data_IF_187646045519
#
_entry.id   IF_187646045519
#
_cell.length_a   1.000
_cell.length_b   1.000
_cell.length_c   1.000
_cell.angle_alpha   90.00
_cell.angle_beta   90.00
_cell.angle_gamma   90.00
#
_symmetry.space_group_name_H-M   'P 1'
#
loop_
_entity.id
_entity.type
_entity.pdbx_description
1 polymer ?
#
# COMPACT_ATOMS: atom_id res chain seq x y z
N UNK A 1 -10.97 -6.09 19.63
CA UNK A 1 -11.94 -6.11 19.37
C UNK A 1 -11.89 -7.11 18.05
N UNK A 2 -13.20 -7.69 18.13
CA UNK A 2 -13.35 -8.39 16.99
C UNK A 2 -13.51 -7.73 15.74
N UNK A 3 -12.88 -8.29 14.54
CA UNK A 3 -12.92 -7.53 12.90
C UNK A 3 -14.30 -7.90 12.49
N UNK A 4 -14.92 -9.09 13.12
CA UNK A 4 -16.28 -9.38 12.57
C UNK A 4 -17.27 -9.02 13.39
N UNK A 5 -18.18 -8.17 13.28
CA UNK A 5 -19.17 -8.12 14.19
C UNK A 5 -20.13 -9.46 13.67
N UNK A 6 -20.59 -10.54 14.74
CA UNK A 6 -21.19 -11.36 14.79
C UNK A 6 -22.81 -11.11 14.98
N UNK A 7 -23.20 -9.41 15.11
CA UNK A 7 -24.48 -9.75 15.31
C UNK A 7 -25.21 -8.76 13.64
N UNK A 8 -24.46 -9.39 12.95
CA UNK A 8 -24.49 -9.43 11.32
C UNK A 8 -25.57 -10.51 11.01
N UNK A 9 -25.29 -11.23 11.70
CA UNK A 9 -25.88 -12.84 11.88
C UNK A 9 -27.40 -12.91 12.60
N UNK A 10 -28.46 -12.51 12.33
CA UNK A 10 -29.52 -12.62 12.82
C UNK A 10 -28.99 -13.96 14.15
N UNK A 11 -29.58 -13.48 15.44
CA UNK A 11 -30.06 -13.99 16.48
C UNK A 11 -30.95 -15.25 16.69
N UNK A 12 -30.16 -16.58 17.04
CA UNK A 12 -31.73 -17.77 17.28
C UNK A 12 -32.67 -17.21 17.78
N UNK A 13 -32.77 -16.28 18.70
CA UNK A 13 -33.80 -15.89 19.61
C UNK A 13 -34.79 -14.69 19.34
N UNK A 14 -34.02 -13.99 18.76
CA UNK A 14 -34.78 -13.17 18.33
C UNK A 14 -36.28 -13.10 17.09
N UNK A 15 -37.16 -12.25 16.58
CA UNK A 15 -38.52 -12.19 16.04
C UNK A 15 -37.85 -11.77 14.77
N UNK A 16 -36.70 -12.62 14.38
CA UNK A 16 -36.20 -12.56 13.07
C UNK A 16 -36.89 -13.42 11.64
N UNK A 17 -36.57 -12.76 10.46
CA UNK A 17 -36.79 -14.17 9.53
C UNK A 17 -36.41 -15.55 9.14
N UNK A 18 -35.32 -15.17 9.85
CA UNK A 18 -34.05 -15.94 9.96
C UNK A 18 -33.09 -16.66 11.03
N UNK A 19 -34.18 -17.37 11.76
CA UNK A 19 -33.50 -17.93 12.67
C UNK A 19 -32.68 -19.21 13.37
N UNK A 20 -32.75 -19.59 12.08
CA UNK A 20 -31.72 -20.75 11.41
C UNK A 20 -30.52 -20.17 10.78
N UNK A 21 -30.11 -18.71 10.71
CA UNK A 21 -28.99 -18.22 9.74
C UNK A 21 -27.80 -18.38 10.90
N UNK A 22 -27.56 -18.52 11.76
CA UNK A 22 -26.03 -18.90 12.32
C UNK A 22 -25.81 -20.19 12.14
N UNK A 23 -26.78 -21.61 12.20
CA UNK A 23 -26.68 -22.66 12.03
C UNK A 23 -26.18 -22.81 10.32
N UNK A 24 -26.57 -22.17 9.33
CA UNK A 24 -26.45 -22.48 8.48
C UNK A 24 -25.27 -21.82 7.85
N UNK A 25 -24.95 -20.72 8.75
CA UNK A 25 -23.49 -19.95 8.74
C UNK A 25 -22.28 -21.12 9.20
N UNK A 26 -22.70 -21.93 10.39
CA UNK A 26 -21.77 -22.72 10.78
C UNK A 26 -21.46 -24.42 10.01
N UNK A 27 -22.20 -24.43 9.31
CA UNK A 27 -22.52 -25.58 8.30
C UNK A 27 -22.02 -25.36 7.25
N UNK A 28 -21.50 -24.44 6.55
CA UNK A 28 -21.07 -23.62 5.62
C UNK A 28 -19.47 -23.52 6.25
N UNK A 29 -19.06 -23.09 7.13
CA UNK A 29 -18.13 -22.98 7.73
C UNK A 29 -17.29 -24.43 7.88
N UNK A 30 -17.86 -25.23 8.28
CA UNK A 30 -17.62 -26.60 8.40
C UNK A 30 -17.41 -27.09 7.07
N UNK A 31 -18.11 -27.14 6.40
CA UNK A 31 -17.92 -27.66 4.52
C UNK A 31 -17.11 -27.02 4.09
N UNK A 32 -16.96 -25.85 4.20
CA UNK A 32 -15.47 -25.11 3.50
C UNK A 32 -14.51 -25.25 4.32
N UNK A 33 -13.89 -25.22 5.74
CA UNK A 33 -12.59 -24.90 5.73
C UNK A 33 -12.24 -26.48 6.72
N UNK A 34 -13.38 -27.44 7.06
CA UNK A 34 -12.60 -28.29 6.90
C UNK A 34 -13.34 -29.62 6.28
N UNK A 35 -13.64 -29.72 4.82
CA UNK A 35 -14.43 -30.15 3.92
C UNK A 35 -15.34 -31.31 4.89
N UNK A 36 -16.34 -30.94 6.09
CA UNK A 36 -17.02 -31.17 6.18
C UNK A 36 -18.33 -32.17 5.52
N UNK A 37 -18.62 -33.21 5.89
CA UNK A 37 -20.03 -33.47 5.10
C UNK A 37 -20.96 -33.68 5.88
N UNK A 38 -22.32 -33.21 5.80
CA UNK A 38 -23.36 -32.98 6.93
C UNK A 38 -24.05 -34.33 6.77
N UNK A 39 -24.19 -34.99 7.78
CA UNK A 39 -24.87 -35.99 8.12
C UNK A 39 -26.70 -35.92 8.29
N UNK A 40 -26.57 -34.84 9.02
CA UNK A 40 -28.18 -33.94 9.47
C UNK A 40 -27.97 -32.84 9.29
N UNK A 41 -28.94 -32.36 8.55
CA UNK A 41 -29.43 -30.91 9.24
C UNK A 41 -30.50 -30.87 9.44
N UNK A 42 -31.02 -29.62 10.74
CA UNK A 42 -32.15 -29.48 11.19
C UNK A 42 -33.33 -29.83 10.45
N UNK A 43 -34.02 -30.50 11.18
CA UNK A 43 -35.56 -30.51 11.03
C UNK A 43 -36.07 -29.98 12.40
N UNK A 44 -36.97 -29.06 11.81
CA UNK A 44 -37.77 -28.32 12.92
C UNK A 44 -39.08 -29.08 13.80
N UNK A 45 -38.76 -29.35 14.79
CA UNK A 45 -39.31 -30.60 15.92
C UNK A 45 -38.81 -30.94 17.23
N UNK A 46 -39.86 -31.76 17.84
CA UNK A 46 -38.71 -32.31 19.14
C UNK A 46 -37.74 -33.01 19.06
N UNK A 47 -36.50 -32.62 18.77
CA UNK A 47 -35.39 -33.20 17.97
C UNK A 47 -34.12 -33.18 18.77
N UNK A 48 -34.08 -33.67 20.01
CA UNK A 48 -33.17 -34.15 20.91
C UNK A 48 -31.78 -33.23 20.67
N UNK A 49 -31.86 -31.92 20.40
CA UNK A 49 -31.14 -30.86 21.26
C UNK A 49 -29.74 -30.97 19.86
N UNK A 50 -29.84 -31.39 19.20
CA UNK A 50 -28.39 -31.28 18.05
C UNK A 50 -28.83 -30.48 16.71
N UNK A 51 -28.11 -29.09 16.73
CA UNK A 51 -27.98 -28.30 15.69
C UNK A 51 -27.27 -28.66 14.90
N UNK A 52 -26.07 -29.51 14.11
CA UNK A 52 -25.96 -30.18 13.47
C UNK A 52 -24.84 -31.47 13.80
N UNK A 53 -25.05 -32.19 13.17
CA UNK A 53 -23.88 -33.73 12.50
C UNK A 53 -23.22 -33.27 11.60
N UNK A 54 -21.85 -33.56 11.80
CA UNK A 54 -21.29 -33.57 10.97
C UNK A 54 -19.89 -34.72 10.38
N UNK A 55 -19.41 -34.88 9.34
CA UNK A 55 -18.44 -36.16 9.40
C UNK A 55 -17.11 -35.24 9.02
N UNK A 56 -16.24 -35.64 9.82
CA UNK A 56 -14.97 -34.53 9.21
C UNK A 56 -13.73 -35.67 9.28
N UNK A 57 -13.04 -36.18 8.70
CA UNK A 57 -12.27 -37.17 8.02
C UNK A 57 -12.16 -38.44 8.70
N UNK A 58 -14.07 -39.09 8.92
CA UNK A 58 -14.39 -40.45 9.11
C UNK A 58 -14.69 -39.98 10.45
N UNK A 59 -14.47 -38.78 11.47
CA UNK A 59 -15.17 -38.56 12.83
C UNK A 59 -16.66 -37.99 12.74
N UNK A 60 -17.35 -38.28 13.24
CA UNK A 60 -18.69 -37.53 14.00
C UNK A 60 -18.77 -36.59 14.39
N UNK A 61 -19.05 -35.69 14.42
CA UNK A 61 -19.25 -34.05 15.07
C UNK A 61 -20.03 -33.69 15.56
N UNK A 62 -21.17 -33.71 16.72
CA UNK A 62 -21.92 -32.48 17.04
C UNK A 62 -21.88 -31.63 17.32
N UNK A 63 -22.65 -30.76 16.40
CA UNK A 63 -21.63 -29.15 16.47
C UNK A 63 -23.20 -28.40 17.33
N UNK A 64 -22.77 -27.92 18.13
CA UNK A 64 -24.45 -27.06 19.30
C UNK A 64 -23.57 -25.28 18.82
N UNK A 65 -24.70 -24.94 18.28
CA UNK A 65 -25.13 -23.21 17.31
C UNK A 65 -25.58 -22.28 17.87
N UNK A 66 -24.41 -21.60 18.75
CA UNK A 66 -25.15 -20.61 20.10
C UNK A 66 -24.76 -19.10 19.35
N UNK A 67 -25.66 -18.38 19.13
CA UNK A 67 -25.66 -16.80 18.80
C UNK A 67 -26.58 -15.96 19.44
N UNK A 68 -25.75 -15.24 20.28
CA UNK A 68 -26.26 -15.08 21.72
C UNK A 68 -25.46 -13.33 22.07
N UNK A 69 -26.18 -12.28 22.40
CA UNK A 69 -25.51 -10.86 23.06
C UNK A 69 -24.37 -11.37 24.12
N UNK A 70 -24.76 -12.44 24.77
CA UNK A 70 -23.74 -12.40 26.04
C UNK A 70 -23.51 -13.66 25.86
N UNK A 71 -22.33 -14.25 26.82
CA UNK A 71 -21.65 -15.42 27.22
C UNK A 71 -22.51 -16.46 27.05
N UNK A 72 -22.22 -18.06 26.53
CA UNK A 72 -22.85 -19.11 26.54
C UNK A 72 -22.60 -19.72 28.05
N UNK A 73 -23.84 -19.94 28.63
CA UNK A 73 -24.41 -20.40 30.16
C UNK A 73 -24.28 -21.88 30.38
N UNK A 74 -24.37 -22.44 31.43
CA UNK A 74 -24.01 -23.32 31.99
C UNK A 74 -25.56 -24.55 31.17
N UNK A 75 -26.43 -23.63 31.71
CA UNK A 75 -28.04 -24.14 31.07
C UNK A 75 -28.19 -23.91 29.90
N UNK A 76 -27.16 -23.23 29.04
CA UNK A 76 -27.59 -22.92 27.50
C UNK A 76 -27.17 -24.67 27.51
N UNK A 77 -26.27 -25.63 27.61
CA UNK A 77 -25.78 -27.02 27.30
C UNK A 77 -25.80 -27.96 28.95
N UNK A 78 -27.22 -28.57 27.90
CA UNK A 78 -27.88 -29.31 29.19
C UNK A 78 -26.83 -30.46 29.84
N UNK A 79 -26.35 -31.29 28.66
CA UNK A 79 -26.24 -32.68 28.43
C UNK A 79 -25.30 -33.21 27.23
N UNK A 80 -23.96 -32.33 26.76
CA UNK A 80 -23.23 -32.31 25.92
C UNK A 80 -23.16 -33.47 25.87
N UNK A 81 -22.37 -34.46 26.67
CA UNK A 81 -21.96 -36.29 26.36
C UNK A 81 -23.08 -36.74 26.09
N UNK A 82 -24.23 -36.82 26.70
CA UNK A 82 -25.03 -37.68 26.34
C UNK A 82 -26.22 -37.46 24.77
N UNK A 83 -26.05 -36.32 24.58
CA UNK A 83 -26.07 -36.18 23.17
C UNK A 83 -25.22 -36.61 22.33
N UNK A 84 -23.97 -36.29 22.53
CA UNK A 84 -23.19 -36.68 21.59
C UNK A 84 -23.20 -38.42 21.75
N UNK A 85 -23.36 -38.89 22.73
CA UNK A 85 -23.64 -40.72 22.80
C UNK A 85 -25.15 -41.39 21.96
N UNK A 86 -25.99 -39.97 22.22
CA UNK A 86 -27.27 -40.81 21.30
C UNK A 86 -27.34 -40.28 19.86
N UNK A 87 -26.35 -39.31 19.46
CA UNK A 87 -25.72 -39.09 18.00
C UNK A 87 -24.71 -39.96 17.38
N UNK A 88 -24.09 -40.60 18.19
CA UNK A 88 -23.35 -41.71 18.16
C UNK A 88 -21.80 -40.47 17.08
N UNK A 89 -21.71 -39.82 18.22
CA UNK A 89 -20.69 -38.43 17.39
C UNK A 89 -19.67 -39.35 18.30
N UNK A 90 -18.25 -38.53 18.00
CA UNK A 90 -17.05 -38.83 19.18
C UNK A 90 -16.48 -37.36 19.37
N UNK A 91 -16.64 -36.57 19.03
CA UNK A 91 -16.30 -35.16 19.29
C UNK A 91 -17.88 -34.34 19.06
N UNK A 92 -17.70 -33.19 20.61
CA UNK A 92 -18.68 -32.07 21.04
C UNK A 92 -17.88 -31.15 20.35
N UNK A 93 -18.86 -29.86 19.58
CA UNK A 93 -18.35 -28.85 18.99
C UNK A 93 -19.05 -27.23 19.48
N UNK A 94 -18.37 -27.35 20.40
CA UNK A 94 -19.55 -25.46 21.02
C UNK A 94 -18.93 -24.32 19.83
N UNK A 95 -19.60 -24.15 18.89
CA UNK A 95 -19.89 -23.41 17.92
C UNK A 95 -20.91 -21.97 18.36
N UNK A 96 -19.71 -20.75 19.19
CA UNK A 96 -20.65 -19.91 19.81
C UNK A 96 -19.93 -18.64 19.48
N UNK A 97 -20.98 -17.38 18.68
CA UNK A 97 -20.84 -16.03 18.64
C UNK A 97 -20.10 -15.03 19.97
N UNK A 98 -20.65 -15.48 21.42
CA UNK A 98 -19.71 -14.97 22.45
C UNK A 98 -18.39 -16.47 22.90
N UNK A 99 -17.57 -15.45 23.44
CA UNK A 99 -17.23 -17.16 24.20
C UNK A 99 -18.22 -18.11 25.85
N UNK A 100 -17.73 -19.13 25.58
CA UNK A 100 -18.60 -19.72 26.73
C UNK A 100 -18.50 -19.13 28.21
N UNK A 101 -18.87 -19.06 28.89
CA UNK A 101 -18.94 -18.42 30.57
C UNK A 101 -18.01 -19.59 31.29
N UNK A 102 -17.38 -19.14 32.62
CA UNK A 102 -16.45 -20.07 33.18
C UNK A 102 -16.94 -21.09 33.28
N UNK A 103 -18.47 -20.97 33.92
CA UNK A 103 -19.45 -22.18 34.83
C UNK A 103 -19.35 -23.17 33.09
N UNK A 104 -19.65 -22.77 32.52
CA UNK A 104 -20.01 -23.94 31.15
C UNK A 104 -18.32 -24.09 30.75
N UNK A 105 -17.46 -23.68 30.64
CA UNK A 105 -16.34 -24.40 30.50
C UNK A 105 -15.73 -25.33 31.59
N UNK A 106 -15.92 -24.95 32.83
CA UNK A 106 -15.78 -25.90 33.81
C UNK A 106 -16.83 -27.27 34.15
N UNK A 107 -17.54 -27.02 33.24
CA UNK A 107 -19.03 -28.36 32.89
C UNK A 107 -17.93 -29.27 31.83
N UNK A 108 -17.60 -28.80 31.20
CA UNK A 108 -17.48 -28.78 30.07
C UNK A 108 -15.70 -29.92 30.30
N UNK A 109 -15.24 -28.89 31.05
CA UNK A 109 -14.10 -29.70 31.63
C UNK A 109 -14.02 -31.26 32.76
N UNK A 110 -14.96 -31.13 33.39
CA UNK A 110 -15.25 -32.10 34.69
C UNK A 110 -16.10 -33.06 34.11
N UNK A 111 -16.50 -32.91 32.62
CA UNK A 111 -17.63 -33.76 31.49
C UNK A 111 -16.17 -34.58 31.05
N UNK A 112 -15.61 -34.28 30.71
CA UNK A 112 -14.11 -35.10 30.48
C UNK A 112 -13.29 -35.47 31.25
N UNK A 113 -13.25 -34.91 32.46
CA UNK A 113 -12.48 -35.64 33.13
C UNK A 113 -12.70 -36.96 33.96
N UNK A 114 -14.70 -36.80 34.08
CA UNK A 114 -15.18 -38.40 34.40
C UNK A 114 -15.32 -38.74 33.23
N UNK A 115 -15.30 -38.55 32.21
CA UNK A 115 -15.97 -39.51 31.09
C UNK A 115 -14.43 -39.45 30.08
N UNK A 116 -13.45 -40.63 30.16
CA UNK A 116 -12.49 -40.52 28.89
C UNK A 116 -13.14 -40.70 27.86
N UNK A 117 -13.89 -41.07 26.78
CA UNK A 117 -14.33 -40.63 25.80
C UNK A 117 -15.14 -39.11 25.42
N UNK A 118 -15.40 -38.35 26.32
CA UNK A 118 -15.84 -37.18 25.91
C UNK A 118 -14.45 -36.40 25.24
N UNK A 119 -14.79 -35.68 24.24
CA UNK A 119 -13.72 -34.84 23.13
C UNK A 119 -14.61 -33.20 22.91
N UNK A 120 -13.99 -32.60 23.07
CA UNK A 120 -14.66 -31.10 23.05
C UNK A 120 -13.61 -30.12 22.70
N UNK A 121 -14.43 -29.27 21.78
CA UNK A 121 -13.44 -28.19 20.97
C UNK A 121 -14.64 -27.05 21.07
N UNK A 122 -14.31 -25.35 21.26
CA UNK A 122 -15.05 -24.21 21.18
C UNK A 122 -14.50 -23.52 20.05
N UNK A 123 -15.49 -23.36 19.20
CA UNK A 123 -14.96 -21.64 18.38
C UNK A 123 -15.83 -20.82 18.92
N UNK A 124 -15.12 -20.37 19.31
CA UNK A 124 -15.60 -18.59 19.80
C UNK A 124 -15.70 -17.75 18.33
N UNK A 125 -15.88 -16.42 18.38
CA UNK A 125 -15.53 -14.81 18.20
C UNK A 125 -14.42 -15.12 17.38
N UNK A 126 -13.24 -15.49 18.32
CA UNK A 126 -12.16 -15.26 18.04
C UNK A 126 -11.46 -16.70 17.15
N UNK A 127 -11.88 -17.25 17.32
CA UNK A 127 -11.47 -18.38 16.96
C UNK A 127 -11.76 -18.68 15.03
N UNK A 128 -13.27 -18.32 15.35
CA UNK A 128 -13.95 -18.03 13.84
C UNK A 128 -13.51 -17.12 13.04
N UNK A 129 -13.02 -15.78 12.86
CA UNK A 129 -12.73 -15.11 12.83
C UNK A 129 -10.59 -15.31 12.26
N UNK A 130 -9.94 -15.80 13.50
CA UNK A 130 -8.92 -16.47 13.03
C UNK A 130 -8.97 -17.38 11.29
N UNK A 131 -10.08 -18.48 11.91
CA UNK A 131 -10.15 -19.33 10.54
C UNK A 131 -10.34 -18.49 8.81
N UNK A 132 -11.77 -17.24 9.30
CA UNK A 132 -12.11 -16.66 8.48
C UNK A 132 -11.10 -15.84 7.15
N UNK A 133 -10.21 -15.53 8.31
CA UNK A 133 -9.52 -13.93 7.91
C UNK A 133 -8.42 -14.39 8.00
N UNK A 134 -7.67 -14.95 8.95
CA UNK A 134 -5.90 -14.94 8.88
C UNK A 134 -5.73 -16.44 8.44
N UNK A 135 -6.15 -17.37 7.98
CA UNK A 135 -6.24 -18.65 7.46
C UNK A 135 -5.94 -18.78 6.16
N UNK A 136 -5.92 -17.67 5.30
CA UNK A 136 -4.91 -17.12 3.95
C UNK A 136 -5.99 -17.91 2.83
N UNK A 137 -6.97 -18.41 3.09
CA UNK A 137 -7.96 -19.46 2.55
C UNK A 137 -9.27 -18.27 1.46
N UNK A 138 -9.15 -18.23 0.48
CA UNK A 138 -9.90 -17.54 -0.83
C UNK A 138 -11.29 -18.16 -0.49
N UNK A 139 -11.93 -19.15 -0.36
CA UNK A 139 -12.97 -19.69 0.25
C UNK A 139 -13.55 -19.03 1.49
N UNK A 140 -13.20 -19.29 2.70
CA UNK A 140 -12.81 -18.49 4.16
C UNK A 140 -13.06 -17.10 3.88
N UNK A 141 -12.65 -16.37 3.04
CA UNK A 141 -12.52 -15.10 2.56
C UNK A 141 -14.05 -14.52 1.84
N UNK A 142 -14.23 -15.90 1.04
CA UNK A 142 -15.82 -15.42 0.59
C UNK A 142 -17.07 -15.65 1.23
N UNK A 143 -16.37 -16.87 2.33
CA UNK A 143 -17.73 -17.09 3.30
C UNK A 143 -17.84 -15.74 3.90
N UNK A 144 -16.84 -14.95 4.71
CA UNK A 144 -16.52 -13.81 5.49
C UNK A 144 -17.30 -12.84 5.15
N UNK A 145 -16.91 -12.59 3.15
CA UNK A 145 -17.90 -11.49 2.97
C UNK A 145 -19.35 -12.06 2.58
N UNK A 146 -20.01 -13.03 2.51
CA UNK A 146 -21.12 -13.39 2.52
C UNK A 146 -21.80 -13.45 3.55
N UNK A 147 -21.14 -13.52 4.75
CA UNK A 147 -22.10 -13.35 6.16
C UNK A 147 -21.54 -12.56 6.88
N UNK A 148 -20.60 -11.62 6.63
CA UNK A 148 -20.35 -10.69 7.37
C UNK A 148 -20.09 -9.37 6.25
N UNK A 149 -21.47 -8.85 5.61
CA UNK A 149 -20.26 -7.63 4.46
C UNK A 149 -20.71 -6.68 5.29
N UNK A 150 -20.84 -6.04 6.39
CA UNK A 150 -20.57 -4.85 6.59
C UNK A 150 -19.18 -4.49 7.84
N UNK A 151 -18.84 -5.94 8.21
CA UNK A 151 -17.43 -5.83 8.83
C UNK A 151 -16.53 -6.05 7.60
N UNK A 152 -16.76 -6.95 6.75
CA UNK A 152 -15.66 -7.00 5.62
C UNK A 152 -15.30 -5.86 4.67
N UNK A 153 -16.08 -5.06 4.45
CA UNK A 153 -16.48 -3.54 3.76
C UNK A 153 -15.60 -2.58 4.74
N UNK A 154 -15.51 -3.10 5.89
CA UNK A 154 -14.87 -2.11 6.91
C UNK A 154 -13.56 -2.35 6.90
N UNK A 155 -12.88 -3.79 7.42
CA UNK A 155 -11.93 -4.27 7.06
C UNK A 155 -10.89 -3.75 5.69
N UNK A 156 -11.65 -4.08 4.93
CA UNK A 156 -11.13 -3.72 3.28
C UNK A 156 -10.80 -2.16 3.03
N UNK A 157 -11.89 -1.23 3.83
CA UNK A 157 -11.97 -0.21 4.27
C UNK A 157 -10.46 0.64 5.05
N UNK A 158 -10.43 -0.54 6.11
CA UNK A 158 -9.35 0.08 6.97
C UNK A 158 -7.87 0.00 6.45
N UNK A 159 -7.62 -0.72 5.26
CA UNK A 159 -6.15 -0.91 5.43
C UNK A 159 -5.58 0.01 4.17
N UNK A 160 -6.60 1.25 4.54
CA UNK A 160 -6.54 2.49 3.37
C UNK A 160 -6.49 3.53 3.91
N UNK A 161 -6.82 3.82 5.33
CA UNK A 161 -7.26 4.88 6.37
C UNK A 161 -5.55 5.37 6.90
N UNK A 162 -5.98 6.77 7.18
CA UNK A 162 -4.84 7.08 7.74
C UNK A 162 -3.89 6.59 8.96
N UNK A 163 -3.00 6.19 9.38
CA UNK A 163 -2.61 6.13 10.78
C UNK A 163 -2.91 7.26 11.64
N UNK A 164 -3.26 7.30 13.20
CA UNK A 164 -3.99 8.22 13.45
C UNK A 164 -2.44 7.93 14.85
N UNK A 165 -0.81 9.08 14.49
CA UNK A 165 -0.06 8.98 15.41
C UNK A 165 -0.10 10.04 15.59
N UNK A 166 -0.77 10.79 15.48
CA UNK A 166 -0.66 11.88 15.67
C UNK A 166 -1.96 13.08 16.29
N UNK A 167 -1.80 13.92 17.24
CA UNK A 167 -3.64 14.62 17.42
C UNK A 167 -3.38 16.12 17.53
N UNK A 168 -4.27 16.74 18.68
CA UNK A 168 -4.36 18.31 18.29
C UNK A 168 -3.07 18.46 19.45
N UNK A 169 -2.74 17.77 20.61
CA UNK A 169 -2.13 18.26 21.60
C UNK A 169 -0.30 18.25 20.88
N UNK A 170 -0.19 17.34 20.31
CA UNK A 170 1.48 17.61 18.97
C UNK A 170 1.62 19.00 18.57
N UNK A 171 0.08 19.47 17.98
CA UNK A 171 0.25 20.79 17.14
C UNK A 171 0.70 22.15 18.28
N UNK A 172 2.23 22.89 17.71
CA UNK A 172 2.86 23.96 18.40
C UNK A 172 1.90 24.87 17.56
N UNK A 173 1.63 25.74 18.07
CA UNK A 173 1.15 27.38 17.41
C UNK A 173 2.10 28.75 18.09
N UNK A 174 2.57 29.62 17.02
CA UNK A 174 3.11 30.65 17.78
C UNK A 174 2.86 31.63 16.43
N UNK A 175 2.81 32.96 16.94
CA UNK A 175 2.37 33.88 16.57
C UNK A 175 2.24 34.21 14.71
N UNK A 176 1.14 33.19 14.53
CA UNK A 176 -0.12 33.60 13.18
C UNK A 176 1.17 31.90 12.58
N UNK A 177 1.46 30.93 13.25
CA UNK A 177 1.54 29.25 12.66
C UNK A 177 1.63 28.87 13.42
N UNK A 178 1.13 27.31 12.71
CA UNK A 178 1.07 25.62 13.72
C UNK A 178 1.95 24.79 13.27
N UNK A 179 2.71 24.01 13.67
CA UNK A 179 3.51 23.17 12.77
C UNK A 179 3.58 21.87 13.87
N UNK A 180 4.00 20.90 13.58
CA UNK A 180 4.25 19.36 14.33
C UNK A 180 5.56 19.28 14.57
N UNK A 181 6.20 18.98 15.83
CA UNK A 181 7.63 19.32 16.07
C UNK A 181 8.28 17.76 14.75
N UNK A 182 9.18 18.13 14.59
CA UNK A 182 9.77 17.17 13.93
C UNK A 182 9.23 16.66 12.26
N UNK A 183 8.04 17.35 11.93
CA UNK A 183 7.67 17.23 10.38
C UNK A 183 7.81 18.55 9.89
N UNK A 184 8.12 18.45 8.34
CA UNK A 184 8.57 19.10 7.53
C UNK A 184 7.65 20.40 7.25
N UNK A 185 6.00 20.61 8.11
CA UNK A 185 4.85 20.81 7.54
C UNK A 185 4.37 21.78 8.45
N UNK A 186 3.80 23.17 7.94
CA UNK A 186 3.26 23.86 9.01
C UNK A 186 1.98 24.88 8.28
N UNK A 187 1.00 25.21 8.79
CA UNK A 187 -0.04 25.95 8.76
C UNK A 187 -0.11 27.56 9.02
N UNK A 188 -0.44 28.48 8.21
CA UNK A 188 -0.39 30.00 8.46
C UNK A 188 -2.10 30.28 8.87
N UNK A 189 -2.24 30.85 9.64
CA UNK A 189 -3.60 31.39 10.23
C UNK A 189 -3.45 33.18 10.82
N UNK A 190 -4.49 33.79 10.76
CA UNK A 190 -4.95 35.36 11.74
C UNK A 190 -4.35 34.88 13.04
N UNK A 191 -3.35 35.49 13.69
CA UNK A 191 -2.75 35.40 15.03
C UNK A 191 -4.20 35.76 15.95
N UNK A 192 -5.24 36.49 15.45
CA UNK A 192 -6.32 36.89 15.99
C UNK A 192 -7.49 36.17 16.15
N UNK A 193 -7.66 35.13 14.95
CA UNK A 193 -8.44 34.29 14.82
C UNK A 193 -8.72 33.21 15.65
N UNK A 194 -9.37 32.66 15.92
CA UNK A 194 -9.55 31.42 17.26
C UNK A 194 -10.07 30.37 16.19
N UNK A 195 -10.57 30.93 15.22
CA UNK A 195 -11.47 29.89 14.35
C UNK A 195 -10.55 29.68 12.93
N UNK A 196 -9.64 30.45 12.85
CA UNK A 196 -8.85 30.17 11.88
C UNK A 196 -7.68 29.39 12.03
N UNK A 197 -6.86 29.60 13.59
CA UNK A 197 -6.33 28.76 14.40
C UNK A 197 -6.59 27.24 14.59
N UNK A 198 -8.08 27.17 14.51
CA UNK A 198 -8.40 25.76 14.97
C UNK A 198 -8.50 24.59 13.67
N UNK A 199 -9.23 25.08 12.65
CA UNK A 199 -8.97 24.57 11.01
C UNK A 199 -7.61 24.45 10.85
N UNK A 200 -6.34 25.54 11.29
CA UNK A 200 -5.01 24.88 10.62
C UNK A 200 -4.56 23.89 11.73
N UNK A 201 -5.22 23.76 12.68
CA UNK A 201 -4.30 22.61 13.57
C UNK A 201 -5.07 21.44 13.27
N UNK A 202 -6.45 21.34 12.81
CA UNK A 202 -7.07 20.50 12.26
C UNK A 202 -6.96 19.89 11.06
N UNK A 203 -6.08 20.59 9.90
CA UNK A 203 -5.60 20.41 8.68
C UNK A 203 -4.33 19.87 8.64
N UNK A 204 -3.59 20.58 9.84
CA UNK A 204 -2.26 20.15 10.26
C UNK A 204 -2.05 19.04 11.16
N UNK A 205 -2.85 17.94 11.62
CA UNK A 205 -3.41 16.88 12.34
C UNK A 205 -3.12 15.65 10.97
N UNK A 206 -4.32 15.97 10.52
CA UNK A 206 -4.32 15.46 9.56
C UNK A 206 -3.27 15.20 8.14
N UNK A 207 -2.92 16.19 8.34
CA UNK A 207 -1.66 16.15 7.09
C UNK A 207 -0.06 15.12 7.24
N UNK A 208 -0.49 15.54 9.44
CA UNK A 208 0.69 14.98 9.92
C UNK A 208 0.45 13.23 9.96
N UNK A 209 -0.61 12.84 9.82
CA UNK A 209 -1.14 11.24 9.85
C UNK A 209 -1.45 10.92 8.80
N UNK A 210 -1.24 11.85 7.40
CA UNK A 210 -1.15 11.35 6.09
C UNK A 210 0.69 10.81 5.83
N UNK A 211 1.36 11.80 6.35
CA UNK A 211 2.73 11.51 6.65
C UNK A 211 2.99 10.40 6.83
N UNK A 212 2.28 10.40 8.44
CA UNK A 212 3.16 8.71 9.19
C UNK A 212 2.13 7.30 8.75
N UNK A 213 1.34 7.44 7.42
CA UNK A 213 0.83 6.46 6.99
C UNK A 213 1.79 6.44 5.74
N UNK A 214 2.12 7.20 4.95
CA UNK A 214 2.94 7.01 4.17
C UNK A 214 4.37 6.65 4.63
N UNK A 215 5.06 7.05 5.84
CA UNK A 215 5.86 6.27 6.31
C UNK A 215 6.32 4.54 6.26
N UNK A 216 5.05 4.67 7.00
CA UNK A 216 4.35 3.16 7.57
C UNK A 216 4.61 2.15 6.30
N UNK A 217 3.87 2.35 5.13
CA UNK A 217 3.28 1.67 4.28
C UNK A 217 4.03 2.17 2.73
N UNK A 218 4.80 3.13 2.76
CA UNK A 218 6.60 3.28 1.75
C UNK A 218 7.38 1.78 1.66
N UNK A 219 7.53 1.21 2.68
CA UNK A 219 8.21 -0.41 2.37
C UNK A 219 7.54 -1.28 1.19
N UNK A 220 5.82 -1.07 1.54
CA UNK A 220 5.03 -2.04 0.68
C UNK A 220 5.20 -1.19 -0.98
N UNK A 221 5.01 -0.29 -1.15
CA UNK A 221 5.26 0.25 -2.72
C UNK A 221 6.61 0.27 -2.88
N UNK A 222 7.68 0.67 -2.19
CA UNK A 222 9.00 0.66 -2.53
C UNK A 222 9.71 -1.21 -2.91
N UNK A 223 8.63 -2.07 -2.45
CA UNK A 223 8.77 -3.76 -2.66
C UNK A 223 8.44 -4.14 -4.10
N UNK A 224 6.99 -3.18 -4.24
CA UNK A 224 6.30 -3.16 -5.64
C UNK A 224 7.39 -2.61 -6.63
N UNK A 225 7.85 -1.57 -6.77
CA UNK A 225 8.68 -0.78 -7.55
C UNK A 225 9.97 -1.45 -7.74
N UNK A 226 10.55 -2.56 -6.96
CA UNK A 226 11.64 -3.38 -6.50
C UNK A 226 11.01 -4.81 -7.67
N UNK A 227 10.47 -4.98 -7.62
CA UNK A 227 9.68 -6.38 -8.66
C UNK A 227 9.20 -5.83 -9.67
N UNK A 228 9.09 -4.38 -10.27
CA UNK A 228 8.60 -4.11 -11.60
C UNK A 228 10.46 -3.93 -11.66
N UNK A 229 11.16 -3.28 -11.27
CA UNK A 229 13.00 -3.07 -11.48
C UNK A 229 13.58 -4.61 -11.67
N UNK A 230 12.88 -5.14 -11.19
CA UNK A 230 13.29 -6.55 -11.40
C UNK A 230 12.77 -7.25 -12.86
N UNK A 231 11.76 -6.74 -13.08
CA UNK A 231 11.27 -7.42 -14.63
C UNK A 231 11.80 -6.68 -15.73
N UNK A 232 12.06 -5.02 -15.08
CA UNK A 232 12.36 -4.21 -16.46
C UNK A 232 13.68 -3.33 -15.54
N UNK A 233 15.00 -3.58 -15.46
CA UNK A 233 15.91 -2.89 -15.04
C UNK A 233 16.62 -1.74 -15.53
N UNK A 234 16.52 -0.81 -14.68
CA UNK A 234 16.69 0.82 -15.11
C UNK A 234 15.54 1.28 -15.51
N UNK A 235 14.61 0.63 -15.25
CA UNK A 235 13.15 1.69 -15.64
C UNK A 235 12.99 3.03 -14.47
N UNK A 236 13.60 2.46 -12.97
CA UNK A 236 13.69 3.46 -12.57
C UNK A 236 15.37 4.34 -12.22
N UNK A 237 15.79 5.41 -12.05
CA UNK A 237 16.53 6.08 -11.21
C UNK A 237 16.98 5.89 -9.90
N UNK A 238 17.79 6.07 -9.17
CA UNK A 238 18.05 6.45 -7.59
C UNK A 238 19.40 7.16 -6.96
N UNK A 239 19.66 7.74 -6.48
CA UNK A 239 21.06 8.47 -6.22
C UNK A 239 21.89 7.59 -6.28
N UNK A 240 23.23 7.88 -6.45
CA UNK A 240 24.29 6.94 -6.45
C UNK A 240 25.14 6.41 -4.88
N UNK A 241 24.97 7.64 -3.93
CA UNK A 241 25.14 7.15 -2.76
C UNK A 241 23.58 6.68 -1.48
N UNK A 242 22.78 6.64 -2.32
CA UNK A 242 21.65 5.44 -1.33
C UNK A 242 21.94 4.03 -2.13
N UNK A 243 22.17 3.22 -1.02
CA UNK A 243 22.01 1.72 -1.23
C UNK A 243 20.55 0.94 -1.04
N UNK A 244 20.32 -0.03 -1.78
CA UNK A 244 19.22 -0.98 -1.92
C UNK A 244 18.11 -0.56 -0.87
N UNK A 245 18.64 -1.15 0.34
CA UNK A 245 18.17 -0.85 1.61
C UNK A 245 17.81 0.01 2.03
N UNK A 246 18.11 1.45 1.60
CA UNK A 246 17.55 2.94 2.10
C UNK A 246 16.77 3.34 1.14
N UNK A 247 16.41 3.17 0.12
CA UNK A 247 15.46 3.77 -1.26
C UNK A 247 14.30 3.44 -0.51
N UNK A 248 13.86 5.14 -0.95
CA UNK A 248 12.64 5.49 -0.24
C UNK A 248 11.98 6.15 -1.30
N UNK A 249 10.74 6.33 -1.31
CA UNK A 249 9.88 6.44 -2.58
C UNK A 249 10.51 7.77 -3.76
N UNK A 250 10.52 8.83 -2.10
CA UNK A 250 11.02 10.43 -3.00
C UNK A 250 12.48 10.24 -3.57
N UNK A 251 12.74 9.33 -3.51
CA UNK A 251 14.38 9.30 -4.43
C UNK A 251 14.33 8.41 -5.55
N UNK A 252 13.28 7.88 -5.99
CA UNK A 252 12.97 6.73 -6.92
C UNK A 252 13.11 7.75 -8.03
N UNK A 253 12.99 7.79 -9.20
CA UNK A 253 12.11 8.48 -10.30
C UNK A 253 12.00 7.78 -11.86
N UNK A 254 11.42 7.73 -12.75
CA UNK A 254 11.25 7.59 -13.71
C UNK A 254 12.27 7.41 -14.65
N UNK A 255 13.22 6.93 -15.44
CA UNK A 255 14.47 6.77 -15.82
C UNK A 255 14.23 7.32 -17.47
N UNK A 256 12.75 7.58 -18.03
CA UNK A 256 11.87 8.16 -19.21
C UNK A 256 12.74 7.45 -20.32
N UNK A 257 13.76 6.39 -20.09
CA UNK A 257 14.38 5.94 -20.82
C UNK A 257 14.01 5.69 -22.19
N UNK A 258 14.28 6.63 -23.16
CA UNK A 258 13.82 5.53 -24.36
C UNK A 258 14.31 4.61 -25.27
N UNK A 259 15.64 3.59 -24.70
CA UNK A 259 16.70 2.90 -24.73
C UNK A 259 15.69 1.71 -24.46
N UNK A 260 15.15 2.07 -23.43
CA UNK A 260 14.09 0.58 -22.33
C UNK A 260 12.98 0.71 -23.37
N UNK A 261 12.42 1.84 -24.21
CA UNK A 261 10.91 1.76 -24.54
C UNK A 261 10.92 1.27 -26.13
N UNK A 262 12.62 1.76 -26.44
CA UNK A 262 13.04 0.61 -28.02
C UNK A 262 13.27 -0.89 -27.96
N UNK A 263 13.60 -0.87 -26.57
CA UNK A 263 13.83 -2.54 -26.25
C UNK A 263 12.84 -3.63 -26.18
N UNK A 264 11.59 -2.58 -25.61
CA UNK A 264 10.16 -2.97 -25.54
C UNK A 264 9.46 -3.29 -27.09
N UNK A 265 9.80 -2.36 -27.83
CA UNK A 265 9.25 -2.20 -29.05
C UNK A 265 9.63 -3.22 -30.07
N UNK A 266 11.17 -3.37 -30.02
CA UNK A 266 11.56 -4.15 -30.45
C UNK A 266 11.37 -5.77 -30.33
N UNK A 267 10.80 -6.26 -28.93
CA UNK A 267 11.10 -7.60 -28.49
C UNK A 267 8.89 -7.49 -28.44
N UNK A 268 8.70 -6.68 -29.25
CA UNK A 268 7.03 -6.80 -29.34
C UNK A 268 6.42 -6.49 -27.95
N UNK A 269 7.09 -6.60 -26.91
CA UNK A 269 6.47 -6.57 -25.94
C UNK A 269 5.37 -5.32 -25.76
N UNK A 270 4.17 -5.01 -26.00
CA UNK A 270 3.11 -3.99 -26.65
C UNK A 270 2.42 -3.95 -24.70
N UNK A 271 1.47 -5.00 -24.29
CA UNK A 271 1.21 -5.08 -23.14
C UNK A 271 2.41 -4.26 -21.76
N UNK A 272 4.03 -4.62 -21.74
CA UNK A 272 5.20 -4.20 -21.17
C UNK A 272 5.20 -3.02 -21.46
N UNK A 273 5.06 -1.96 -22.50
CA UNK A 273 5.07 -0.99 -22.67
C UNK A 273 4.19 -0.06 -21.98
N UNK A 274 3.16 -0.87 -22.22
CA UNK A 274 1.46 -0.13 -21.72
C UNK A 274 1.81 0.14 -19.96
N UNK A 275 1.84 -1.23 -19.73
CA UNK A 275 2.33 -1.24 -17.93
C UNK A 275 3.60 -0.25 -17.56
N UNK A 276 4.78 -0.37 -17.98
CA UNK A 276 5.96 0.58 -18.08
C UNK A 276 5.04 2.27 -17.65
N UNK A 277 4.67 2.93 -18.89
CA UNK A 277 4.37 4.07 -18.68
C UNK A 277 2.97 3.96 -17.50
N UNK A 278 2.04 3.25 -17.47
CA UNK A 278 1.11 3.41 -16.19
C UNK A 278 1.62 3.87 -15.06
N UNK A 279 2.81 2.92 -14.80
CA UNK A 279 3.73 2.84 -13.21
C UNK A 279 4.67 4.28 -13.57
N UNK A 280 4.69 4.63 -14.87
CA UNK A 280 5.35 6.06 -14.98
C UNK A 280 4.66 7.12 -14.87
N UNK A 281 3.37 6.81 -14.98
CA UNK A 281 2.41 7.77 -15.17
C UNK A 281 1.96 7.99 -13.31
N UNK A 282 2.52 7.53 -12.43
CA UNK A 282 2.25 7.65 -10.78
C UNK A 282 3.14 8.95 -10.34
N UNK A 283 4.19 9.67 -11.53
CA UNK A 283 5.34 10.51 -10.72
C UNK A 283 4.85 11.73 -12.12
N UNK A 284 4.25 11.15 -13.19
CA UNK A 284 4.03 12.45 -14.21
C UNK A 284 3.46 12.15 -15.31
N UNK A 285 2.15 12.12 -15.71
CA UNK A 285 1.03 11.24 -16.45
C UNK A 285 1.64 12.17 -17.60
N UNK A 286 2.22 12.89 -18.08
CA UNK A 286 2.43 14.00 -19.10
C UNK A 286 3.42 13.42 -19.95
N UNK A 287 4.17 13.30 -19.15
CA UNK A 287 5.81 12.28 -19.65
C UNK A 287 5.26 10.81 -19.72
N UNK A 288 4.59 10.06 -19.10
CA UNK A 288 4.05 9.26 -19.38
C UNK A 288 3.55 8.91 -20.76
N UNK A 289 2.28 9.73 -21.33
CA UNK A 289 2.00 9.83 -22.20
C UNK A 289 2.49 9.83 -23.39
N UNK A 290 3.43 11.07 -23.29
CA UNK A 290 4.32 11.41 -23.96
C UNK A 290 5.05 9.82 -24.65
N UNK A 291 5.92 9.13 -23.45
CA UNK A 291 6.49 8.14 -24.15
C UNK A 291 5.75 6.83 -24.26
N UNK A 292 4.65 6.76 -23.59
CA UNK A 292 3.84 5.95 -24.75
C UNK A 292 3.59 6.04 -26.02
N UNK A 293 3.12 7.28 -26.61
CA UNK A 293 2.63 7.61 -27.72
C UNK A 293 3.92 7.34 -28.42
N UNK A 294 5.13 7.30 -28.33
CA UNK A 294 6.35 7.27 -29.04
C UNK A 294 6.66 5.93 -29.30
N UNK A 295 6.24 5.13 -28.11
CA UNK A 295 6.65 3.74 -28.29
C UNK A 295 5.65 2.79 -29.54
N UNK A 296 4.40 3.54 -29.06
CA UNK A 296 3.22 2.99 -29.80
C UNK A 296 3.49 3.65 -31.31
N UNK A 297 4.27 4.38 -31.88
CA UNK A 297 4.25 4.52 -33.19
C UNK A 297 5.27 4.11 -33.58
N UNK A 298 6.20 3.67 -32.94
CA UNK A 298 8.08 2.96 -32.71
C UNK A 298 7.10 1.54 -33.66
N UNK A 299 6.28 1.02 -32.42
CA UNK A 299 5.97 -0.30 -33.08
C UNK A 299 4.80 0.06 -34.13
N UNK A 300 4.26 0.55 -34.03
CA UNK A 300 3.25 0.71 -35.83
C UNK A 300 4.22 0.69 -37.24
N UNK A 301 5.06 1.40 -36.71
CA UNK A 301 5.75 1.95 -38.00
C UNK A 301 5.82 2.44 -39.13
N UNK A 302 4.08 3.33 -38.72
CA UNK A 302 3.88 4.28 -39.48
C UNK A 302 4.51 5.71 -39.89
N UNK A 303 5.12 6.04 -39.09
CA UNK A 303 5.86 8.01 -39.23
C UNK A 303 7.70 7.69 -39.06
N UNK A 304 8.00 8.56 -40.02
CA UNK A 304 9.43 8.68 -39.78
C UNK A 304 9.99 9.58 -38.86
N UNK A 305 9.40 10.57 -38.32
CA UNK A 305 9.68 11.35 -37.63
C UNK A 305 10.14 10.70 -36.15
N UNK A 306 9.49 9.69 -35.85
CA UNK A 306 9.86 8.76 -34.59
C UNK A 306 11.01 7.67 -34.71
N UNK A 307 11.51 7.17 -35.92
CA UNK A 307 12.25 6.07 -36.31
C UNK A 307 13.96 5.73 -35.01
N UNK A 308 14.65 5.21 -35.97
CA UNK A 308 15.65 4.72 -35.07
C UNK A 308 16.76 5.65 -34.77
N UNK A 309 16.90 6.82 -36.23
CA UNK A 309 17.33 8.38 -35.87
C UNK A 309 17.07 8.95 -34.67
N UNK A 310 16.04 8.45 -34.40
CA UNK A 310 14.62 9.19 -33.20
C UNK A 310 15.47 10.41 -32.22
N UNK A 311 14.50 10.74 -31.67
CA UNK A 311 15.09 11.60 -30.30
C UNK A 311 15.58 11.23 -29.21
N UNK A 312 17.28 11.37 -29.21
CA UNK A 312 18.02 10.94 -28.38
C UNK A 312 17.90 11.00 -26.57
N UNK A 313 16.37 12.21 -26.32
CA UNK A 313 16.26 12.05 -25.10
C UNK A 313 14.72 12.43 -24.73
N UNK A 314 14.13 12.40 -23.61
CA UNK A 314 12.90 12.80 -23.94
C UNK A 314 12.61 14.51 -23.62
N UNK A 315 13.51 15.42 -23.86
CA UNK A 315 13.80 16.85 -24.02
C UNK A 315 13.06 16.90 -25.22
N UNK A 316 13.79 15.94 -26.19
CA UNK A 316 13.87 16.20 -27.74
C UNK A 316 12.47 15.25 -28.04
N UNK A 317 12.12 14.45 -27.62
CA UNK A 317 10.52 13.92 -27.97
C UNK A 317 9.64 14.58 -27.51
N UNK A 318 9.27 15.63 -26.36
CA UNK A 318 8.31 16.14 -25.84
C UNK A 318 7.67 17.53 -27.10
N UNK A 319 8.62 17.70 -27.59
CA UNK A 319 8.38 18.99 -28.66
C UNK A 319 7.54 18.35 -29.83
N UNK A 320 8.10 17.34 -30.23
CA UNK A 320 7.52 16.49 -31.44
C UNK A 320 5.80 16.07 -31.16
N UNK A 321 6.00 15.36 -29.73
CA UNK A 321 4.64 14.78 -29.81
C UNK A 321 3.36 15.94 -28.87
N UNK A 322 4.34 17.17 -28.70
CA UNK A 322 3.51 18.39 -28.28
C UNK A 322 2.33 18.17 -29.59
N UNK A 323 2.68 18.14 -30.93
CA UNK A 323 2.57 18.23 -31.89
C UNK A 323 1.02 17.36 -32.23
N UNK A 324 0.96 16.35 -31.23
CA UNK A 324 0.19 15.23 -31.80
C UNK A 324 -0.86 15.30 -30.94
N UNK A 325 -0.98 15.86 -29.27
CA UNK A 325 -1.90 16.37 -28.98
C UNK A 325 -3.33 16.22 -28.39
N UNK A 326 -3.63 17.00 -29.67
CA UNK A 326 -4.62 17.51 -30.28
C UNK A 326 -5.67 16.21 -30.95
N UNK A 327 -4.67 15.30 -31.46
CA UNK A 327 -5.38 14.56 -32.47
C UNK A 327 -5.98 12.96 -32.06
N UNK A 328 -6.85 12.21 -32.86
CA UNK A 328 -7.75 11.63 -32.04
C UNK A 328 -6.78 10.60 -31.94
N UNK A 329 -5.98 9.82 -32.25
CA UNK A 329 -4.96 9.02 -31.55
C UNK A 329 -4.13 9.21 -30.36
N UNK A 330 -3.59 10.06 -30.46
CA UNK A 330 -2.64 10.67 -29.18
C UNK A 330 -4.11 10.76 -28.22
N UNK A 331 -5.44 11.28 -27.84
CA UNK A 331 -6.37 11.00 -27.43
C UNK A 331 -6.92 9.61 -26.31
N UNK A 332 -6.91 8.52 -27.36
CA UNK A 332 -7.25 7.54 -27.44
C UNK A 332 -6.21 6.43 -26.65
N UNK A 333 -4.88 6.49 -27.24
CA UNK A 333 -3.78 5.88 -26.52
C UNK A 333 -3.59 6.94 -24.81
N UNK A 334 -3.65 8.07 -24.86
CA UNK A 334 -3.55 8.51 -23.48
C UNK A 334 -4.10 7.97 -22.29
N UNK A 335 -5.44 7.72 -22.74
CA UNK A 335 -6.93 6.79 -22.46
C UNK A 335 -6.28 5.53 -21.67
N UNK A 336 -5.77 4.84 -22.41
CA UNK A 336 -5.15 3.53 -21.93
C UNK A 336 -4.31 3.81 -20.67
N UNK A 337 -4.16 4.77 -20.34
CA UNK A 337 -2.70 4.72 -19.35
C UNK A 337 -4.16 4.93 -17.85
N UNK A 338 -5.62 5.25 -18.38
CA UNK A 338 -6.86 5.94 -17.22
C UNK A 338 -6.79 4.86 -16.31
N UNK A 339 -6.86 5.12 -15.18
CA UNK A 339 -7.56 4.82 -14.34
C UNK A 339 -8.95 3.54 -14.69
N UNK A 340 -9.86 3.75 -15.73
CA UNK A 340 -10.91 3.57 -16.10
C UNK A 340 -10.17 2.47 -16.85
N UNK A 341 -9.23 2.64 -17.71
CA UNK A 341 -8.94 1.17 -18.34
C UNK A 341 -7.76 0.41 -17.47
N UNK A 342 -7.34 0.73 -16.47
CA UNK A 342 -6.81 -0.35 -15.81
C UNK A 342 -7.85 -0.95 -15.08
N UNK A 343 -9.47 -0.69 -14.49
CA UNK A 343 -10.14 -0.67 -13.88
C UNK A 343 -10.76 -2.19 -15.00
N UNK A 344 -11.35 -1.78 -16.68
CA UNK A 344 -11.91 -2.53 -17.75
C UNK A 344 -10.75 -3.60 -18.19
N UNK A 345 -9.89 -3.34 -18.15
CA UNK A 345 -8.78 -4.25 -19.32
C UNK A 345 -7.92 -5.28 -18.76
N UNK A 346 -7.61 -4.54 -17.40
CA UNK A 346 -6.38 -5.41 -16.60
C UNK A 346 -6.65 -6.79 -16.38
N UNK A 347 -5.61 -7.84 -16.33
CA UNK A 347 -6.27 -8.72 -15.37
C UNK A 347 -6.86 -8.81 -13.85
N UNK A 348 -6.98 -9.69 -12.97
CA UNK A 348 -6.98 -9.72 -11.24
C UNK A 348 -5.61 -9.43 -10.87
N UNK A 349 -4.48 -10.37 -11.13
CA UNK A 349 -3.41 -10.17 -10.68
C UNK A 349 -2.56 -8.47 -11.19
N UNK A 350 -3.24 -7.79 -12.62
CA UNK A 350 -2.30 -6.62 -12.94
C UNK A 350 -2.93 -5.82 -12.03
N UNK A 351 -4.96 -5.82 -11.54
CA UNK A 351 -4.86 -4.80 -11.07
C UNK A 351 -4.68 -4.66 -9.11
N UNK A 352 -4.43 -5.83 -8.93
CA UNK A 352 -3.75 -6.02 -7.89
C UNK A 352 -2.35 -5.46 -7.51
N UNK A 353 -1.75 -5.98 -8.37
CA UNK A 353 -0.36 -5.19 -8.24
C UNK A 353 -0.66 -3.41 -8.81
N UNK A 354 -1.33 -2.55 -9.38
CA UNK A 354 -1.95 -1.89 -9.68
C UNK A 354 -2.17 -1.36 -8.14
N UNK A 355 -3.20 -1.68 -7.90
CA UNK A 355 -3.91 -1.49 -6.06
C UNK A 355 -2.86 -1.74 -4.90
N UNK A 356 -1.99 -1.97 -5.34
CA UNK A 356 -0.83 -1.63 -3.96
C UNK A 356 0.28 -0.60 -4.08
N UNK A 357 -0.12 -0.03 -5.61
CA UNK A 357 0.60 1.25 -5.69
C UNK A 357 0.10 2.33 -5.85
N UNK A 358 -0.85 2.23 -5.86
CA UNK A 358 -2.16 3.51 -5.27
C UNK A 358 -2.41 3.74 -3.80
N UNK A 359 -3.15 2.31 -3.47
CA UNK A 359 -2.95 2.06 -2.15
C UNK A 359 -2.09 2.62 -1.30
N UNK A 360 -0.80 2.08 -1.67
CA UNK A 360 0.67 2.96 -0.77
C UNK A 360 1.39 3.46 -0.74
N UNK A 361 1.14 4.07 -2.21
CA UNK A 361 2.07 5.17 -2.74
C UNK A 361 2.18 6.27 -2.02
N UNK A 362 3.53 6.81 -2.03
CA UNK A 362 3.88 8.12 -1.35
C UNK A 362 3.16 9.14 -1.28
N UNK A 363 2.97 10.23 -0.92
CA UNK A 363 2.70 11.77 -0.71
C UNK A 363 3.46 12.18 -1.18
N UNK A 364 5.10 11.68 -1.34
CA UNK A 364 6.26 12.84 -2.14
C UNK A 364 6.94 12.07 -3.34
N UNK A 365 5.83 11.64 -4.34
CA UNK A 365 6.30 11.08 -5.19
C UNK A 365 7.00 12.33 -6.20
N UNK A 366 8.35 12.63 -6.76
CA UNK A 366 8.75 13.96 -7.45
C UNK A 366 9.62 13.22 -8.43
N UNK A 367 9.39 14.01 -9.78
CA UNK A 367 9.85 14.02 -10.94
C UNK A 367 11.43 14.60 -11.05
N UNK A 368 11.63 14.66 -10.23
CA UNK A 368 13.14 15.44 -10.23
C UNK A 368 14.10 15.27 -8.56
N UNK A 369 15.22 15.11 -8.47
CA UNK A 369 15.96 15.66 -7.29
C UNK A 369 16.70 17.00 -7.17
N UNK A 370 16.64 17.48 -6.90
CA UNK A 370 17.02 19.28 -6.56
C UNK A 370 18.60 19.07 -6.58
N UNK A 371 19.00 19.78 -7.48
CA UNK A 371 21.07 19.39 -7.50
C UNK A 371 20.86 20.24 -6.13
N UNK A 372 21.22 21.11 -5.36
CA UNK A 372 21.54 21.55 -4.26
C UNK A 372 21.21 20.56 -3.47
N UNK A 373 19.97 19.48 -2.82
CA UNK A 373 20.02 18.66 -2.14
C UNK A 373 21.27 17.33 -2.26
N UNK A 374 21.38 17.20 -3.73
CA UNK A 374 22.04 16.00 -4.16
C UNK A 374 23.74 16.26 -3.63
N UNK A 375 23.96 17.77 -4.37
CA UNK A 375 25.25 18.50 -3.99
C UNK A 375 25.73 18.34 -2.27
N UNK A 376 24.65 18.83 -1.61
CA UNK A 376 24.65 18.57 -0.29
C UNK A 376 24.91 17.10 0.19
N UNK A 377 24.34 15.69 -0.13
CA UNK A 377 24.24 14.56 0.12
C UNK A 377 25.79 13.98 -0.68
N UNK A 378 26.08 14.12 -2.11
CA UNK A 378 27.78 13.75 -2.14
C UNK A 378 28.71 14.67 -1.42
N UNK A 379 28.54 15.32 -0.97
CA UNK A 379 29.49 16.35 -0.07
C UNK A 379 29.77 15.18 1.38
N UNK A 380 28.57 15.07 1.56
CA UNK A 380 28.04 14.26 2.87
C UNK A 380 29.19 13.42 2.90
N UNK A 381 28.72 12.38 1.85
CA UNK A 381 29.23 11.17 1.20
C UNK A 381 30.67 10.44 0.89
N UNK A 382 31.03 12.16 0.45
CA UNK A 382 32.92 11.92 0.08
C UNK A 382 33.47 12.75 1.14
N UNK A 383 33.00 13.43 2.48
CA UNK A 383 33.64 13.98 3.34
C UNK A 383 33.70 15.39 3.08
N UNK A 384 33.35 16.00 1.59
CA UNK A 384 33.44 17.08 1.10
C UNK A 384 32.56 18.72 1.91
N UNK A 385 31.59 18.19 2.90
CA UNK A 385 30.78 19.17 3.26
C UNK A 385 31.48 20.70 3.57
N UNK A 386 32.61 20.38 4.15
CA UNK A 386 33.50 21.79 4.97
C UNK A 386 34.14 22.30 3.62
N UNK A 387 34.91 21.41 2.75
CA UNK A 387 35.32 22.32 1.53
C UNK A 387 34.50 22.70 0.80
N UNK A 388 33.60 22.32 0.45
CA UNK A 388 31.99 23.36 -0.47
C UNK A 388 31.56 23.84 -0.10
N UNK A 389 32.01 24.52 1.63
CA UNK A 389 31.21 25.32 2.22
C UNK A 389 32.05 26.60 2.15
N UNK A 390 33.35 26.20 1.69
CA UNK A 390 34.60 27.06 1.75
C UNK A 390 34.76 27.71 0.77
N UNK A 391 34.62 26.66 -0.59
CA UNK A 391 33.89 27.45 -1.84
C UNK A 391 32.73 27.99 -2.21
N UNK A 392 32.03 28.23 -1.40
CA UNK A 392 30.79 28.78 -1.83
C UNK A 392 30.62 29.82 -0.94
N UNK A 393 31.52 30.07 0.35
CA UNK A 393 31.85 31.50 0.66
C UNK A 393 33.07 32.12 0.06
N UNK A 394 33.93 31.54 -0.64
CA UNK A 394 34.61 32.24 -1.86
C UNK A 394 33.94 32.96 -2.75
N UNK A 395 32.95 31.99 -3.08
CA UNK A 395 32.09 32.87 -4.41
C UNK A 395 31.21 33.64 -3.89
N UNK A 396 30.80 33.76 -2.77
CA UNK A 396 29.89 34.61 -2.17
C UNK A 396 30.32 35.99 -1.86
N UNK A 397 31.62 36.06 -2.14
CA UNK A 397 32.66 37.19 -1.82
C UNK A 397 32.93 38.32 -3.13
N UNK A 398 32.53 37.19 -4.05
CA UNK A 398 32.81 37.94 -5.44
C UNK A 398 31.50 38.38 -5.79
N UNK A 399 30.47 38.16 -4.66
CA UNK A 399 28.99 38.97 -4.98
C UNK A 399 29.01 40.45 -5.29
N UNK A 400 28.12 41.74 -5.36
CA UNK A 400 27.40 42.58 -4.72
C UNK A 400 27.57 42.76 -3.46
N UNK A 401 27.56 43.77 -2.73
CA UNK A 401 27.20 44.10 -1.39
C UNK A 401 25.44 43.38 -1.15
N UNK A 402 24.55 43.75 -1.78
CA UNK A 402 23.26 43.57 -1.43
C UNK A 402 23.10 41.63 -1.77
N UNK A 403 23.71 41.16 -2.67
CA UNK A 403 23.43 39.77 -3.11
C UNK A 403 24.16 38.75 -1.74
N UNK A 404 25.40 39.20 -1.16
CA UNK A 404 26.08 39.11 -0.06
C UNK A 404 25.02 38.65 1.05
N UNK A 405 24.61 40.38 1.08
CA UNK A 405 23.82 40.58 2.54
C UNK A 405 22.42 39.43 2.14
N UNK A 406 21.74 39.27 1.24
CA UNK A 406 21.14 37.94 1.36
C UNK A 406 21.12 36.83 1.47
N UNK A 407 22.48 36.47 0.39
CA UNK A 407 23.06 35.05 1.09
C UNK A 407 23.14 34.71 2.72
N UNK A 408 24.29 35.32 3.12
CA UNK A 408 24.15 35.29 5.05
C UNK A 408 23.16 35.63 5.70
N UNK A 409 21.90 36.49 5.43
CA UNK A 409 20.78 36.39 5.83
C UNK A 409 19.61 35.18 5.82
N UNK A 410 19.63 34.39 4.78
CA UNK A 410 19.06 33.24 4.70
C UNK A 410 19.72 32.21 4.53
N UNK A 411 20.84 31.96 4.71
CA UNK A 411 21.86 30.44 4.60
C UNK A 411 21.94 29.93 6.08
N UNK A 412 21.46 29.07 6.97
CA UNK A 412 21.57 28.52 8.38
C UNK A 412 22.50 27.21 7.84
N UNK A 413 22.38 26.75 6.87
CA UNK A 413 22.98 25.55 6.20
C UNK A 413 23.55 25.66 5.15
N UNK A 414 24.41 24.40 4.86
CA UNK A 414 24.78 24.02 3.21
C UNK A 414 23.84 24.04 2.01
N UNK A 415 22.55 23.00 2.83
CA UNK A 415 21.63 23.50 2.04
C UNK A 415 21.22 24.70 1.35
N UNK A 416 20.89 25.54 2.21
CA UNK A 416 20.20 26.63 2.27
C UNK A 416 21.14 28.01 1.74
N UNK A 417 22.19 27.25 2.14
CA UNK A 417 23.63 27.76 1.20
C UNK A 417 23.86 27.77 -0.38
N UNK A 418 23.52 26.90 -0.53
CA UNK A 418 23.71 26.69 -1.95
C UNK A 418 22.58 27.09 -2.97
N UNK A 419 21.43 27.10 -2.28
CA UNK A 419 20.00 27.41 -2.64
C UNK A 419 20.22 29.07 -2.36
N UNK A 420 20.83 29.40 -2.11
CA UNK A 420 20.57 30.96 -1.76
C UNK A 420 21.70 31.41 -3.27
N UNK A 421 22.59 31.01 -3.05
CA UNK A 421 23.81 30.91 -4.18
C UNK A 421 23.32 30.48 -5.43
N UNK A 422 22.59 29.64 -5.65
CA UNK A 422 22.47 29.33 -6.93
C UNK A 422 21.00 30.57 -7.67
N UNK A 423 19.67 31.00 -6.43
CA UNK A 423 19.13 32.09 -6.89
C UNK A 423 19.71 33.13 -7.50
N UNK A 424 21.37 33.61 -7.12
CA UNK A 424 22.23 34.70 -7.21
C UNK A 424 22.38 34.28 -8.47
N UNK A 425 22.83 33.40 -8.59
CA UNK A 425 24.25 32.67 -9.86
C UNK A 425 23.95 31.50 -10.26
N UNK A 426 22.73 31.49 -11.21
CA UNK A 426 22.39 29.41 -11.60
C UNK A 426 23.60 28.46 -11.78
N UNK A 427 24.69 29.46 -12.43
CA UNK A 427 25.75 28.81 -13.16
C UNK A 427 27.26 28.33 -11.73
N UNK A 428 26.61 28.67 -10.40
CA UNK A 428 27.39 28.83 -9.45
C UNK A 428 28.47 27.34 -9.43
N UNK A 429 27.87 26.19 -9.93
CA UNK A 429 28.64 24.88 -10.08
C UNK A 429 29.22 24.86 -10.75
N UNK A 430 29.81 25.46 -11.85
CA UNK A 430 31.03 25.55 -12.83
C UNK A 430 32.02 26.60 -11.95
N UNK A 431 31.64 27.58 -11.56
CA UNK A 431 32.61 28.92 -10.73
C UNK A 431 33.47 27.86 -9.80
N UNK A 432 32.40 27.11 -8.56
CA UNK A 432 33.18 26.37 -7.44
C UNK A 432 34.14 25.57 -8.24
N UNK A 433 33.91 24.68 -9.08
CA UNK A 433 34.88 23.81 -10.05
C UNK A 433 35.85 24.33 -10.38
N UNK A 434 35.70 25.79 -10.70
CA UNK A 434 36.80 26.63 -10.92
C UNK A 434 37.49 26.94 -9.72
N UNK A 435 37.07 27.32 -8.48
CA UNK A 435 37.54 27.66 -6.98
C UNK A 435 38.31 26.84 -6.45
N UNK A 436 37.59 25.27 -6.66
CA UNK A 436 38.29 24.24 -6.22
C UNK A 436 38.02 23.37 -6.92
N UNK A 437 38.45 22.72 -7.76
CA UNK A 437 39.00 21.75 -8.77
C UNK A 437 38.73 20.23 -7.50
N UNK A 438 39.02 20.25 -6.88
CA UNK A 438 39.48 18.74 -6.10
C UNK A 438 38.15 18.54 -5.50
N UNK A 439 37.09 19.30 -5.45
CA UNK A 439 35.33 18.68 -4.87
C UNK A 439 35.15 17.66 -6.27
N UNK A 440 34.79 16.29 -5.57
CA UNK A 440 34.12 15.52 -6.18
C UNK A 440 32.88 15.63 -6.92
N UNK A 441 32.37 16.12 -5.96
CA UNK A 441 30.80 16.04 -5.61
C UNK A 441 30.26 16.80 -6.48
N UNK A 442 30.97 18.45 -7.53
CA UNK A 442 30.84 19.36 -8.80
C UNK A 442 30.71 17.81 -9.55
N UNK A 443 31.56 16.79 -10.27
CA UNK A 443 31.64 16.34 -10.85
C UNK A 443 30.91 14.60 -10.57
N UNK A 444 30.49 13.85 -9.64
CA UNK A 444 29.88 12.79 -9.38
C UNK A 444 28.62 13.15 -10.22
N UNK A 445 28.40 11.75 -11.18
CA UNK A 445 27.24 10.89 -11.19
C UNK A 445 26.04 10.54 -10.39
N UNK A 446 25.31 11.54 -9.63
CA UNK A 446 24.40 11.25 -8.38
C UNK A 446 23.21 10.44 -8.81
N UNK A 447 22.96 10.10 -9.84
CA UNK A 447 21.87 9.09 -10.02
C UNK A 447 22.22 8.01 -11.26
N UNK A 448 21.80 7.29 -11.24
CA UNK A 448 22.05 5.67 -11.45
C UNK A 448 20.84 4.82 -11.87
N UNK A 449 20.65 4.22 -13.07
CA UNK A 449 19.88 3.28 -13.49
C UNK A 449 19.82 2.31 -12.34
N UNK A 450 18.79 2.03 -11.52
CA UNK A 450 18.20 1.17 -10.66
C UNK A 450 17.91 -0.17 -11.15
N UNK A 451 18.95 -1.24 -10.57
CA UNK A 451 19.15 -2.61 -10.67
C UNK A 451 19.20 -3.54 -9.87
N UNK A 452 17.93 -3.79 -8.47
CA UNK A 452 18.07 -4.39 -7.80
C UNK A 452 18.30 -5.69 -7.42
N UNK A 453 19.01 -6.21 -7.02
CA UNK A 453 19.35 -7.53 -6.85
C UNK A 453 18.42 -8.61 -6.48
N UNK A 454 18.27 -9.89 -7.42
CA UNK A 454 17.07 -10.66 -6.55
C UNK A 454 16.58 -11.43 -8.35
N UNK A 455 15.02 -12.06 -7.78
CA UNK A 455 14.83 -12.51 -9.05
C UNK A 455 12.84 -11.58 -9.24
N UNK A 456 12.21 -11.69 -9.67
CA UNK A 456 11.46 -11.47 -9.93
C UNK A 456 10.28 -12.74 -10.08
N UNK A 457 9.31 -12.85 -9.28
CA UNK A 457 8.19 -14.06 -9.39
C UNK A 457 7.47 -13.88 -10.62
N UNK A 458 7.98 -15.25 -11.34
CA UNK A 458 6.90 -15.71 -12.79
C UNK A 458 5.80 -14.72 -12.88
N UNK A 459 5.07 -15.47 -12.22
CA UNK A 459 3.64 -14.28 -12.30
C UNK A 459 3.39 -12.88 -12.38
N UNK A 460 4.40 -12.24 -11.67
CA UNK A 460 4.05 -10.67 -11.95
C UNK A 460 4.86 -10.27 -13.38
N UNK A 461 6.09 -10.59 -13.32
CA UNK A 461 6.06 -10.77 -14.93
C UNK A 461 5.69 -10.84 -15.97
N UNK A 462 5.10 -11.95 -15.86
CA UNK A 462 3.75 -12.51 -16.68
C UNK A 462 2.30 -11.65 -16.84
N UNK A 463 2.04 -11.26 -15.64
CA UNK A 463 0.88 -10.24 -15.66
C UNK A 463 1.45 -9.18 -16.14
N UNK A 464 2.51 -8.22 -15.85
CA UNK A 464 3.11 -7.00 -16.14
C UNK A 464 3.02 -6.97 -17.52
N UNK A 465 3.46 -8.17 -18.20
CA UNK A 465 3.57 -8.38 -19.92
C UNK A 465 5.17 -8.19 -20.79
N UNK A 466 5.85 -8.24 -19.78
CA UNK A 466 7.72 -8.28 -19.81
C UNK A 466 8.31 -9.71 -20.41
N UNK A 467 7.54 -10.87 -20.39
CA UNK A 467 7.73 -11.70 -20.83
C UNK A 467 7.16 -12.17 -22.58
N UNK A 468 8.25 -12.33 -23.53
CA UNK A 468 7.33 -12.56 -24.87
C UNK A 468 6.08 -14.08 -24.67
#
# INVERSE_FOLDING_TARGET
>A
MSLLDFSEIPPSKAPSADVDAFEKFAREFFAVLFNARVIKNVGRGPDGGADLVLEVEGERWLVSCKNYRNSVGRNDEEAPYGDMQQWGCQQFIGFYSPGPSTGLETKLRQTRDNNPGFRYQIFDSKEIQSRLICAGSSEAWLLAFRWFPGSFSKIASALVRPLMQHDRQDVVTDHGRSWIAGLPVYSSHAANDPQSRERAAEGLVSIANEIATGRAFSPIFIERIKDFCLAVPGAFLRPTYVSDEEVQARLLYPSWSLGLVRDLCARGLRRGLLNLCRVWSLWDLEMAETVYFYGRQLMAGDDHEFTEAGPEDIQTLQPLVAAHRTTMQFRRLAGELSFSSIVSHCSTTERGYFAALLCFGAVELYAFIPRQEALCRLAQVNGEQQPLCDALYRLVETFSEDDRAYVYAKSPDLLQLLTSVNYIDPDYVTKLGEIDPALTCLSATWVEAWRPAGQIGREIADALGFRP
#
